data_IF_264361923017
#
_entry.id   IF_264361923017
#
_cell.length_a   1.000
_cell.length_b   1.000
_cell.length_c   1.000
_cell.angle_alpha   90.00
_cell.angle_beta   90.00
_cell.angle_gamma   90.00
#
_symmetry.space_group_name_H-M   'P 1'
#
loop_
_entity.id
_entity.type
_entity.pdbx_description
1 polymer ?
#
# COMPACT_ATOMS: atom_id res chain seq x y z
N UNK A 1 13.61 2.84 -12.86
CA UNK A 1 13.63 3.55 -11.76
C UNK A 1 13.15 4.88 -11.83
N UNK A 2 12.77 5.90 -11.37
CA UNK A 2 12.34 7.40 -11.69
C UNK A 2 13.16 8.02 -10.67
N UNK A 3 14.55 9.44 -10.69
CA UNK A 3 15.06 9.43 -9.91
C UNK A 3 14.44 10.76 -9.40
N UNK A 4 13.54 10.77 -8.54
CA UNK A 4 13.00 12.13 -8.22
C UNK A 4 13.90 12.86 -7.22
N UNK A 5 14.16 13.80 -7.61
CA UNK A 5 15.33 14.94 -6.82
C UNK A 5 13.94 16.03 -6.05
N UNK A 6 14.47 15.59 -5.09
CA UNK A 6 13.73 16.54 -3.89
C UNK A 6 14.90 17.89 -3.40
N UNK A 7 14.80 18.72 -3.09
CA UNK A 7 15.90 19.71 -2.83
C UNK A 7 15.40 20.31 -1.23
N UNK A 8 16.05 19.49 -0.17
CA UNK A 8 15.42 20.01 1.14
C UNK A 8 16.33 21.13 1.51
N UNK A 9 15.90 21.72 2.59
CA UNK A 9 15.70 23.23 2.94
C UNK A 9 17.15 23.41 3.25
N UNK A 10 18.14 22.94 2.86
CA UNK A 10 19.49 22.89 3.16
C UNK A 10 20.35 22.88 2.06
N UNK A 11 19.23 22.91 0.53
CA UNK A 11 19.94 22.98 -0.56
C UNK A 11 20.89 21.49 -1.07
N UNK A 12 20.72 20.54 -0.10
CA UNK A 12 21.15 19.47 -0.58
C UNK A 12 20.32 18.69 -1.54
N UNK A 13 20.79 17.82 -2.79
CA UNK A 13 20.18 17.36 -3.52
C UNK A 13 19.66 15.77 -3.21
N UNK A 14 18.52 15.40 -2.23
CA UNK A 14 18.32 14.44 -1.80
C UNK A 14 17.68 13.32 -3.05
N UNK A 15 18.72 12.43 -3.25
CA UNK A 15 17.81 11.73 -4.43
C UNK A 15 17.10 10.33 -3.99
N UNK A 16 16.07 10.71 -3.68
CA UNK A 16 15.83 9.63 -3.00
C UNK A 16 14.65 8.53 -4.02
N UNK A 17 15.47 6.77 -4.29
CA UNK A 17 15.09 6.43 -5.39
C UNK A 17 13.11 6.33 -5.22
N UNK A 18 12.89 6.45 -6.17
CA UNK A 18 11.30 5.56 -6.14
C UNK A 18 10.98 5.07 -7.01
N UNK A 19 10.57 3.53 -6.16
CA UNK A 19 10.15 2.89 -6.95
C UNK A 19 8.45 2.88 -7.59
N UNK A 20 8.27 1.67 -8.52
CA UNK A 20 6.87 1.23 -8.91
C UNK A 20 6.13 0.77 -7.69
N UNK A 21 5.24 1.74 -7.57
CA UNK A 21 4.10 1.01 -6.14
C UNK A 21 4.55 0.92 -4.77
N UNK A 22 6.00 2.02 -4.61
CA UNK A 22 6.77 2.24 -3.35
C UNK A 22 7.86 1.10 -3.89
N UNK A 23 7.66 -0.24 -3.88
CA UNK A 23 8.40 -1.11 -3.63
C UNK A 23 9.11 -1.84 -4.89
N UNK A 24 7.95 -1.40 -6.00
CA UNK A 24 8.97 -1.63 -7.38
C UNK A 24 8.39 -3.03 -7.53
N UNK A 25 7.86 -3.85 -6.75
CA UNK A 25 7.11 -4.95 -7.80
C UNK A 25 6.27 -5.08 -8.84
N UNK A 26 6.28 -6.07 -9.86
CA UNK A 26 4.99 -6.07 -10.94
C UNK A 26 3.68 -6.65 -9.86
N UNK A 27 2.51 -6.01 -10.16
CA UNK A 27 0.98 -6.42 -10.07
C UNK A 27 0.87 -7.47 -10.21
N UNK A 28 1.39 -7.99 -11.23
CA UNK A 28 0.72 -9.63 -11.82
C UNK A 28 1.50 -10.46 -11.21
N UNK A 29 2.67 -10.34 -10.65
CA UNK A 29 3.63 -11.14 -9.91
C UNK A 29 3.67 -11.11 -8.19
N UNK A 30 3.20 -10.33 -7.86
CA UNK A 30 2.51 -9.84 -6.38
C UNK A 30 1.99 -10.83 -6.14
N UNK A 31 1.13 -11.49 -6.34
CA UNK A 31 -0.01 -12.27 -5.60
C UNK A 31 0.92 -13.55 -5.03
N UNK A 32 1.39 -13.99 -5.84
CA UNK A 32 2.87 -15.51 -5.91
C UNK A 32 3.53 -15.13 -4.17
N UNK A 33 4.01 -13.87 -4.51
CA UNK A 33 5.36 -13.29 -3.40
C UNK A 33 4.09 -13.51 -2.24
N UNK A 34 2.61 -12.96 -1.85
CA UNK A 34 1.79 -13.16 -0.62
C UNK A 34 1.53 -15.06 0.09
N UNK A 35 1.64 -15.49 -1.18
CA UNK A 35 1.14 -17.20 -0.88
C UNK A 35 2.83 -17.65 -0.51
N UNK A 36 2.98 -17.98 1.03
CA UNK A 36 4.18 -18.03 1.47
C UNK A 36 4.56 -19.48 1.66
N UNK A 37 3.12 -20.17 2.30
CA UNK A 37 3.12 -21.35 2.21
C UNK A 37 3.25 -22.33 1.16
N UNK A 38 2.66 -22.19 0.26
CA UNK A 38 2.87 -22.85 -1.21
C UNK A 38 4.09 -22.64 -1.72
N UNK A 39 4.82 -21.83 -1.93
CA UNK A 39 6.15 -21.67 -1.76
C UNK A 39 7.33 -22.14 -1.25
N UNK A 40 6.94 -22.13 -0.04
CA UNK A 40 7.29 -23.17 1.20
C UNK A 40 7.44 -24.65 0.46
N UNK A 41 6.20 -24.92 0.73
CA UNK A 41 5.66 -25.91 0.04
C UNK A 41 6.70 -26.71 -1.33
N UNK A 42 6.50 -25.96 -2.33
CA UNK A 42 7.57 -26.05 -3.55
C UNK A 42 8.40 -25.75 -4.08
N UNK A 43 9.62 -25.24 -3.13
CA UNK A 43 10.70 -24.39 -2.95
C UNK A 43 11.59 -25.54 -3.98
N UNK A 44 11.34 -26.45 -4.48
CA UNK A 44 12.19 -27.89 -5.09
C UNK A 44 12.08 -27.20 -6.51
N UNK A 45 10.83 -26.62 -6.92
CA UNK A 45 10.52 -26.28 -7.95
C UNK A 45 10.79 -25.01 -8.16
N UNK A 46 10.80 -23.89 -7.67
CA UNK A 46 11.05 -22.82 -7.25
C UNK A 46 12.38 -22.81 -7.60
N UNK A 47 13.12 -23.30 -6.78
CA UNK A 47 14.74 -23.51 -6.95
C UNK A 47 15.39 -23.39 -8.49
N UNK A 48 14.61 -24.47 -9.07
CA UNK A 48 15.03 -24.68 -10.34
C UNK A 48 14.66 -24.23 -11.37
N UNK A 49 13.83 -23.15 -11.24
CA UNK A 49 13.42 -21.89 -11.97
C UNK A 49 14.18 -20.28 -11.47
N UNK A 50 14.56 -20.89 -10.37
CA UNK A 50 15.57 -19.07 -9.99
C UNK A 50 17.20 -19.14 -10.54
N UNK A 51 17.73 -20.55 -10.70
CA UNK A 51 19.05 -20.96 -10.59
C UNK A 51 20.02 -19.77 -9.53
N UNK A 52 20.03 -20.62 -8.61
CA UNK A 52 20.47 -19.93 -7.85
C UNK A 52 22.31 -19.74 -7.61
N UNK A 53 22.76 -20.13 -8.45
CA UNK A 53 24.07 -20.27 -8.89
C UNK A 53 24.75 -18.44 -9.52
N UNK A 54 23.55 -18.54 -10.65
CA UNK A 54 24.23 -17.59 -11.38
C UNK A 54 23.87 -16.13 -10.75
N UNK A 55 22.91 -16.00 -9.58
CA UNK A 55 22.56 -14.73 -8.74
C UNK A 55 23.67 -14.86 -8.03
N UNK A 56 24.08 -15.59 -7.14
CA UNK A 56 24.91 -15.46 -6.26
C UNK A 56 26.11 -14.68 -7.27
N UNK A 57 26.15 -15.03 -8.27
CA UNK A 57 27.62 -14.60 -8.78
C UNK A 57 27.78 -12.65 -8.86
N UNK A 58 26.29 -12.09 -9.37
CA UNK A 58 26.01 -11.16 -9.39
C UNK A 58 25.16 -10.33 -8.59
N UNK A 59 25.47 -10.75 -7.11
CA UNK A 59 24.77 -9.80 -6.16
C UNK A 59 25.24 -10.34 -5.12
N UNK A 60 25.51 -8.97 -4.70
CA UNK A 60 26.26 -8.64 -3.49
C UNK A 60 25.45 -9.22 -1.80
N UNK A 61 25.85 -9.56 -1.11
CA UNK A 61 25.12 -10.14 0.32
C UNK A 61 25.04 -9.09 1.55
N UNK A 62 26.26 -8.59 1.27
CA UNK A 62 26.54 -7.55 2.35
C UNK A 62 25.77 -6.40 3.30
N UNK A 63 25.81 -5.63 1.94
CA UNK A 63 25.47 -4.16 1.96
C UNK A 63 23.62 -4.23 2.83
N UNK A 64 23.30 -5.25 1.99
CA UNK A 64 21.97 -5.76 3.28
C UNK A 64 22.02 -6.03 4.60
N UNK A 65 22.82 -6.92 4.98
CA UNK A 65 22.92 -7.01 6.37
C UNK A 65 23.48 -5.93 7.18
N UNK A 66 24.27 -5.26 6.58
CA UNK A 66 25.04 -3.96 7.38
C UNK A 66 23.28 -3.17 7.58
N UNK A 67 23.02 -2.92 6.39
CA UNK A 67 21.69 -2.16 6.79
C UNK A 67 20.61 -2.66 7.69
N UNK A 68 20.11 -4.07 7.49
CA UNK A 68 19.64 -4.30 8.74
C UNK A 68 19.67 -4.40 10.10
N UNK A 69 20.77 -4.39 9.95
CA UNK A 69 21.61 -4.42 11.85
C UNK A 69 22.14 -3.58 12.24
N UNK A 70 21.59 -2.03 11.12
CA UNK A 70 21.77 -0.50 11.61
C UNK A 70 19.98 -0.40 11.92
N UNK A 71 18.93 -0.78 11.23
CA UNK A 71 17.92 -0.57 11.72
C UNK A 71 17.60 -0.98 12.77
N UNK A 72 18.14 -2.35 13.50
CA UNK A 72 17.87 -2.46 14.83
C UNK A 72 18.28 -1.75 16.05
N UNK A 73 18.91 -1.04 15.76
CA UNK A 73 19.76 -0.13 17.03
C UNK A 73 19.23 1.65 16.62
N UNK A 74 18.99 1.77 15.29
CA UNK A 74 18.45 3.07 15.09
C UNK A 74 16.74 3.45 15.36
N UNK A 75 16.41 4.30 15.49
CA UNK A 75 15.07 5.49 15.98
C UNK A 75 14.03 5.24 14.48
N UNK A 76 15.59 6.31 13.61
CA UNK A 76 14.53 6.77 12.99
C UNK A 76 15.80 6.38 11.57
N UNK A 77 15.94 5.16 10.63
CA UNK A 77 16.75 4.96 9.65
C UNK A 77 15.29 5.05 8.23
N UNK A 78 15.70 5.55 7.44
CA UNK A 78 14.97 5.66 5.87
C UNK A 78 15.47 4.42 5.55
N UNK A 79 14.01 4.04 4.70
CA UNK A 79 13.19 2.56 4.36
C UNK A 79 14.37 2.05 3.26
N UNK A 80 14.51 1.24 3.11
CA UNK A 80 16.21 0.21 2.79
C UNK A 80 15.90 0.72 1.36
N UNK A 81 14.87 0.43 1.04
CA UNK A 81 14.94 0.51 -1.12
C UNK A 81 15.12 2.13 -1.42
N UNK A 82 14.58 2.63 -0.15
CA UNK A 82 15.08 5.00 -0.46
C UNK A 82 16.80 4.80 -0.84
N UNK A 83 17.58 3.90 -0.26
CA UNK A 83 18.88 3.67 -0.79
C UNK A 83 19.35 2.96 -1.84
N UNK A 84 19.20 1.97 -1.46
CA UNK A 84 19.86 0.93 -2.53
C UNK A 84 18.13 0.71 -3.47
N UNK A 85 19.21 0.17 -4.60
CA UNK A 85 18.37 -0.49 -5.61
C UNK A 85 17.55 -2.41 -5.23
N UNK A 86 16.98 -2.08 -5.69
CA UNK A 86 16.59 -3.89 -5.14
C UNK A 86 16.76 -5.02 -5.64
N UNK A 87 17.46 -4.45 -7.21
CA UNK A 87 17.92 -5.31 -8.23
C UNK A 87 19.53 -5.64 -8.46
N UNK A 88 20.12 -4.56 -7.32
CA UNK A 88 21.39 -5.17 -7.53
C UNK A 88 22.02 -5.61 -5.98
N UNK A 89 21.38 -5.99 -4.84
CA UNK A 89 21.94 -7.13 -4.24
C UNK A 89 21.53 -7.21 -3.52
N UNK A 90 21.14 -8.46 -2.82
CA UNK A 90 20.46 -9.83 -2.18
C UNK A 90 19.51 -8.89 -0.60
N UNK A 91 18.83 -9.29 -0.30
CA UNK A 91 17.56 -8.47 1.28
C UNK A 91 17.37 -7.50 0.84
N UNK A 92 17.74 -7.38 -0.17
CA UNK A 92 17.01 -5.42 -0.72
C UNK A 92 15.61 -5.15 -1.28
N UNK A 93 14.15 -5.56 0.05
CA UNK A 93 12.76 -5.59 -0.07
C UNK A 93 12.54 -4.60 0.89
N UNK A 94 11.39 -4.16 0.54
CA UNK A 94 10.34 -3.33 0.91
C UNK A 94 10.15 -4.09 2.79
N UNK A 95 10.00 -3.18 3.56
CA UNK A 95 10.35 -3.14 4.92
C UNK A 95 9.45 -4.30 5.49
N UNK A 96 7.75 -3.78 4.84
CA UNK A 96 6.69 -4.65 5.31
C UNK A 96 6.83 -6.23 4.59
N UNK A 97 7.41 -6.24 3.73
CA UNK A 97 7.94 -8.09 3.33
C UNK A 97 8.53 -8.21 3.86
N UNK A 98 9.82 -7.29 4.13
CA UNK A 98 10.36 -8.25 5.44
C UNK A 98 10.28 -8.48 6.31
N UNK A 99 9.47 -7.47 7.24
CA UNK A 99 8.33 -8.19 8.25
C UNK A 99 7.37 -9.26 7.79
N UNK A 100 6.61 -9.49 6.65
CA UNK A 100 5.88 -10.54 6.39
C UNK A 100 6.63 -11.70 6.54
N UNK A 101 8.29 -11.85 5.82
CA UNK A 101 8.92 -12.95 5.64
C UNK A 101 9.40 -13.49 6.96
N UNK A 102 9.77 -12.43 7.83
CA UNK A 102 10.26 -12.56 9.65
C UNK A 102 9.08 -13.56 10.15
N UNK A 103 7.88 -12.73 10.02
CA UNK A 103 6.52 -12.92 11.15
C UNK A 103 6.30 -14.53 10.28
N UNK A 104 6.43 -15.09 9.34
CA UNK A 104 6.53 -16.47 8.88
C UNK A 104 6.99 -16.78 9.42
N UNK A 105 8.66 -17.11 9.13
CA UNK A 105 9.61 -17.79 9.93
C UNK A 105 9.38 -18.11 11.33
N UNK A 106 9.15 -16.77 11.74
CA UNK A 106 9.04 -16.97 13.34
C UNK A 106 7.96 -17.54 14.09
N UNK A 107 6.52 -17.81 13.21
CA UNK A 107 5.67 -18.55 13.74
C UNK A 107 5.65 -20.47 13.59
N UNK A 108 5.69 -20.97 14.76
CA UNK A 108 5.38 -21.86 15.30
C UNK A 108 4.42 -22.85 14.24
N UNK A 109 3.61 -22.54 14.20
CA UNK A 109 2.53 -23.30 13.26
C UNK A 109 2.73 -23.53 11.39
N UNK A 110 4.03 -22.99 11.23
CA UNK A 110 4.59 -23.51 10.10
C UNK A 110 6.12 -24.34 9.86
N UNK A 111 6.29 -24.53 11.21
CA UNK A 111 7.35 -25.79 11.66
C UNK A 111 7.47 -27.25 10.84
N UNK A 112 6.10 -27.81 10.83
CA UNK A 112 5.69 -28.86 10.07
C UNK A 112 6.38 -28.56 8.74
N UNK A 113 5.69 -27.42 8.29
CA UNK A 113 6.06 -27.22 6.76
C UNK A 113 7.74 -27.49 6.61
N UNK A 114 8.39 -27.08 7.17
CA UNK A 114 9.59 -27.02 7.51
C UNK A 114 10.11 -28.02 7.21
N UNK A 115 9.43 -28.99 8.48
CA UNK A 115 10.07 -29.91 8.96
C UNK A 115 9.52 -31.24 7.58
N UNK A 116 8.33 -31.19 6.83
CA UNK A 116 8.00 -32.07 6.10
C UNK A 116 8.90 -31.79 4.43
N UNK A 117 9.59 -30.48 4.40
CA UNK A 117 10.01 -30.32 3.38
C UNK A 117 11.88 -30.29 3.10
N UNK A 118 12.01 -29.68 4.82
CA UNK A 118 13.58 -30.62 4.72
C UNK A 118 13.92 -29.07 4.35
N UNK A 119 13.27 -27.80 4.29
CA UNK A 119 14.02 -26.52 4.25
C UNK A 119 14.44 -25.84 5.66
N UNK A 120 15.38 -25.47 5.42
CA UNK A 120 15.88 -24.00 6.61
C UNK A 120 15.33 -22.79 6.25
N UNK A 121 14.97 -22.39 7.77
CA UNK A 121 14.22 -20.72 7.83
C UNK A 121 15.36 -20.03 7.29
N UNK A 122 16.83 -19.79 6.82
CA UNK A 122 17.34 -18.88 6.20
C UNK A 122 17.59 -19.44 4.68
N UNK A 123 17.70 -20.81 4.43
CA UNK A 123 17.33 -20.90 3.28
C UNK A 123 15.99 -20.69 2.63
N UNK A 124 14.74 -20.26 3.06
CA UNK A 124 13.30 -19.69 3.00
C UNK A 124 13.78 -18.16 2.77
N UNK A 125 14.41 -17.74 3.42
CA UNK A 125 14.22 -16.52 3.27
C UNK A 125 15.13 -15.95 2.30
N UNK A 126 16.40 -16.79 1.68
CA UNK A 126 17.15 -16.63 0.67
C UNK A 126 16.20 -16.47 -1.03
N UNK A 127 15.30 -17.68 -0.83
CA UNK A 127 14.62 -18.26 -2.10
C UNK A 127 13.79 -17.07 -2.03
N UNK A 128 13.00 -16.22 -0.94
CA UNK A 128 11.81 -15.17 -1.27
C UNK A 128 12.66 -13.86 -1.76
N UNK A 129 14.15 -13.48 -1.13
CA UNK A 129 14.48 -12.24 -1.66
C UNK A 129 14.97 -12.26 -3.17
N UNK A 130 15.33 -13.68 -3.60
CA UNK A 130 15.88 -13.89 -5.01
C UNK A 130 14.42 -13.41 -6.02
N UNK A 131 13.31 -14.41 -5.39
CA UNK A 131 11.79 -14.19 -5.40
C UNK A 131 11.49 -12.73 -5.96
N UNK A 132 11.58 -12.17 -5.26
CA UNK A 132 11.60 -10.76 -5.21
C UNK A 132 12.67 -10.43 -6.03
N UNK A 133 13.11 -10.59 -6.16
CA UNK A 133 13.84 -9.28 -7.62
C UNK A 133 13.55 -9.81 -9.12
N UNK A 134 13.19 -10.85 -8.97
CA UNK A 134 12.59 -11.56 -10.46
C UNK A 134 10.78 -11.27 -10.70
N UNK A 135 10.16 -10.81 -9.34
CA UNK A 135 8.83 -9.83 -9.40
C UNK A 135 8.69 -8.60 -9.19
N UNK A 136 9.98 -8.15 -9.79
CA UNK A 136 10.14 -6.63 -9.91
C UNK A 136 9.80 -6.45 -11.80
N UNK A 137 8.79 -5.12 -11.31
CA UNK A 137 8.83 -4.28 -12.88
C UNK A 137 9.85 -4.07 -13.38
N UNK A 138 9.96 -4.81 -14.69
CA UNK A 138 10.82 -4.87 -15.88
C UNK A 138 10.87 -3.28 -16.79
N UNK A 139 12.54 -2.63 -16.61
CA UNK A 139 12.85 -1.32 -16.72
C UNK A 139 11.99 -0.71 -18.00
N UNK A 140 11.42 0.22 -18.08
CA UNK A 140 10.27 0.38 -19.70
C UNK A 140 8.84 -0.14 -19.94
N UNK A 141 8.59 -0.38 -18.46
CA UNK A 141 7.15 -1.28 -18.49
C UNK A 141 6.62 -0.01 -18.32
N UNK A 142 5.10 -0.09 -19.48
CA UNK A 142 4.54 0.96 -19.88
C UNK A 142 3.67 1.01 -18.46
N UNK A 143 4.02 1.69 -17.40
CA UNK A 143 2.91 1.25 -16.24
C UNK A 143 2.00 2.48 -15.94
N UNK A 144 2.02 3.56 -16.50
CA UNK A 144 1.13 4.68 -17.28
C UNK A 144 0.25 4.16 -17.77
N UNK A 145 -0.14 3.40 -19.06
CA UNK A 145 -1.03 2.94 -19.46
C UNK A 145 -1.85 1.44 -19.26
N UNK A 146 -1.10 0.45 -18.10
CA UNK A 146 -1.52 0.21 -17.59
C UNK A 146 -2.27 0.21 -16.03
N UNK A 147 -1.59 1.36 -15.44
CA UNK A 147 -2.60 1.83 -14.34
C UNK A 147 -4.09 3.10 -14.81
N UNK A 148 -4.05 3.42 -16.13
CA UNK A 148 -5.02 4.24 -16.75
C UNK A 148 -6.15 3.36 -17.32
N UNK A 149 -5.64 2.07 -17.52
CA UNK A 149 -7.00 0.82 -18.20
C UNK A 149 -7.46 0.51 -16.89
N UNK A 150 -6.29 -0.37 -15.82
CA UNK A 150 -7.03 -0.62 -14.96
C UNK A 150 -7.66 -0.04 -13.60
N UNK A 151 -7.60 1.66 -13.70
CA UNK A 151 -8.93 2.56 -13.60
C UNK A 151 -10.58 2.48 -14.42
N UNK A 152 -9.89 2.32 -15.89
CA UNK A 152 -11.15 3.11 -16.55
C UNK A 152 -12.22 1.79 -16.70
N UNK A 153 -11.44 0.64 -16.74
CA UNK A 153 -12.67 -1.19 -16.99
C UNK A 153 -13.29 -1.05 -16.02
N UNK A 154 -13.18 -1.02 -14.52
CA UNK A 154 -13.89 -0.95 -13.06
C UNK A 154 -15.02 0.06 -13.38
N UNK A 155 -14.31 1.34 -13.54
CA UNK A 155 -15.00 2.79 -13.91
C UNK A 155 -16.39 2.75 -14.92
N UNK A 156 -16.29 1.87 -15.48
CA UNK A 156 -17.10 1.33 -16.43
C UNK A 156 -17.90 0.64 -15.70
N UNK A 157 -18.11 -0.50 -15.19
CA UNK A 157 -18.89 -1.59 -14.23
C UNK A 157 -19.40 -0.81 -13.13
N UNK A 158 -18.81 0.31 -12.37
CA UNK A 158 -19.28 0.94 -11.80
C UNK A 158 -20.84 1.86 -12.14
N UNK A 159 -20.38 2.12 -13.22
CA UNK A 159 -21.60 3.05 -13.47
C UNK A 159 -22.38 2.44 -13.83
N UNK A 160 -22.70 1.12 -14.16
CA UNK A 160 -23.73 0.17 -14.69
C UNK A 160 -24.14 0.11 -13.17
N UNK A 161 -23.94 -0.41 -12.03
CA UNK A 161 -24.45 -0.83 -11.14
C UNK A 161 -24.44 0.73 -10.17
N UNK A 162 -24.13 1.64 -10.13
CA UNK A 162 -24.94 3.20 -9.60
C UNK A 162 -26.04 3.45 -10.56
N UNK A 163 -26.04 3.43 -11.67
CA UNK A 163 -27.58 3.73 -12.11
C UNK A 163 -28.84 2.95 -12.08
N UNK A 164 -27.90 1.47 -11.76
CA UNK A 164 -29.05 0.91 -11.93
C UNK A 164 -29.56 0.17 -9.80
N UNK A 165 -28.58 1.25 -9.16
CA UNK A 165 -29.05 1.20 -7.51
C UNK A 165 -29.22 2.31 -7.41
N UNK A 166 -29.62 3.35 -8.09
CA UNK A 166 -30.09 4.96 -7.84
C UNK A 166 -31.11 5.00 -8.32
N UNK A 167 -31.44 3.82 -9.26
CA UNK A 167 -33.73 4.28 -9.92
C UNK A 167 -34.63 3.44 -8.39
N UNK A 168 -33.68 2.70 -7.12
CA UNK A 168 -34.25 2.19 -6.40
C UNK A 168 -34.54 3.31 -4.95
N UNK A 169 -33.95 4.77 -5.14
CA UNK A 169 -34.18 5.93 -4.38
C UNK A 169 -33.64 5.70 -3.07
N UNK A 170 -32.02 4.82 -2.61
CA UNK A 170 -31.89 4.94 -1.46
C UNK A 170 -30.20 5.94 -1.22
N UNK A 171 -29.25 5.37 -2.64
CA UNK A 171 -28.03 5.83 -2.36
C UNK A 171 -27.90 6.99 -3.03
N UNK A 172 -26.68 7.81 -2.63
CA UNK A 172 -26.05 8.85 -2.44
C UNK A 172 -25.43 9.50 -4.08
N UNK A 173 -26.16 10.03 -5.07
CA UNK A 173 -25.79 9.90 -6.51
C UNK A 173 -24.28 10.55 -7.23
N UNK A 174 -23.49 11.11 -5.76
CA UNK A 174 -22.28 11.24 -6.04
C UNK A 174 -21.36 9.93 -6.22
N UNK A 175 -21.87 8.63 -5.66
CA UNK A 175 -21.15 7.53 -5.98
C UNK A 175 -20.98 6.85 -7.48
N UNK A 176 -19.60 6.78 -7.75
CA UNK A 176 -19.45 6.48 -8.96
C UNK A 176 -18.40 7.29 -9.75
N UNK A 177 -17.97 6.63 -11.78
CA UNK A 177 -17.24 7.84 -12.25
C UNK A 177 -17.78 9.48 -12.58
N UNK A 178 -18.76 10.09 -11.53
CA UNK A 178 -18.83 11.71 -12.03
C UNK A 178 -17.64 11.88 -10.41
N UNK A 179 -17.56 11.28 -9.62
CA UNK A 179 -16.97 11.51 -8.44
C UNK A 179 -15.28 11.20 -9.11
N UNK A 180 -15.07 9.86 -9.69
CA UNK A 180 -13.69 9.93 -10.63
C UNK A 180 -13.23 11.33 -11.14
N UNK A 181 -14.16 11.61 -11.58
CA UNK A 181 -13.96 12.39 -12.70
C UNK A 181 -13.70 13.84 -12.22
N UNK A 182 -14.49 14.03 -10.51
CA UNK A 182 -14.44 15.30 -9.77
C UNK A 182 -13.07 14.91 -9.42
N UNK A 183 -12.39 14.20 -8.83
CA UNK A 183 -11.17 14.13 -7.91
C UNK A 183 -9.70 14.32 -9.29
N UNK A 184 -10.30 13.41 -10.39
CA UNK A 184 -8.83 12.76 -11.55
C UNK A 184 -8.70 14.22 -12.28
N UNK A 185 -9.82 14.53 -12.72
CA UNK A 185 -9.41 15.16 -14.24
C UNK A 185 -9.76 16.46 -13.96
N UNK A 186 -10.73 17.15 -12.84
CA UNK A 186 -11.19 18.01 -12.76
C UNK A 186 -10.37 19.12 -11.21
N UNK A 187 -9.85 18.14 -10.47
CA UNK A 187 -9.63 18.55 -9.31
C UNK A 187 -9.96 19.91 -8.97
N UNK A 188 -11.32 19.62 -8.63
CA UNK A 188 -12.36 21.04 -8.53
C UNK A 188 -12.33 21.39 -6.71
N UNK A 189 -11.96 22.78 -6.40
CA UNK A 189 -11.63 23.67 -5.76
C UNK A 189 -13.40 23.18 -4.75
N UNK A 190 -14.31 23.46 -5.69
CA UNK A 190 -15.81 23.23 -4.74
C UNK A 190 -16.04 21.58 -4.93
N UNK A 191 -15.87 21.26 -4.39
CA UNK A 191 -16.44 19.70 -4.58
C UNK A 191 -17.77 19.52 -4.11
N UNK A 192 -18.90 18.72 -4.92
CA UNK A 192 -20.36 18.98 -5.20
C UNK A 192 -20.95 18.01 -3.37
N UNK A 193 -20.29 17.43 -3.03
CA UNK A 193 -20.89 16.40 -2.08
C UNK A 193 -19.21 16.70 -1.12
N UNK A 194 -19.03 17.68 -0.27
CA UNK A 194 -18.36 17.91 0.66
C UNK A 194 -18.30 17.10 1.82
N UNK A 195 -17.59 16.32 2.35
CA UNK A 195 -17.63 15.29 3.81
C UNK A 195 -16.65 15.70 4.25
N UNK A 196 -16.73 15.47 6.05
CA UNK A 196 -15.68 15.49 6.86
C UNK A 196 -16.19 14.25 7.75
N UNK A 197 -14.93 13.24 8.24
CA UNK A 197 -15.09 12.31 9.31
C UNK A 197 -14.49 12.81 10.30
N UNK A 198 -15.27 12.92 11.59
CA UNK A 198 -14.43 13.58 13.04
C UNK A 198 -14.06 12.32 13.59
N UNK A 199 -13.01 11.96 13.92
CA UNK A 199 -12.33 11.09 15.05
C UNK A 199 -12.52 11.77 16.37
N UNK A 200 -13.30 11.02 17.19
CA UNK A 200 -13.57 11.48 18.78
C UNK A 200 -12.64 10.72 19.73
N UNK A 201 -11.93 10.96 20.47
CA UNK A 201 -11.21 10.43 21.24
C UNK A 201 -11.92 9.54 22.79
N UNK A 202 -11.44 8.55 22.90
CA UNK A 202 -12.08 7.57 23.81
C UNK A 202 -12.21 7.74 25.05
N UNK A 203 -13.49 7.81 25.23
CA UNK A 203 -14.20 8.54 26.75
C UNK A 203 -15.21 7.06 27.07
N UNK A 204 -15.36 6.90 28.03
CA UNK A 204 -16.63 6.14 29.17
C UNK A 204 -17.42 5.95 28.50
N UNK A 205 -17.92 7.82 27.80
CA UNK A 205 -19.08 8.29 27.60
C UNK A 205 -19.07 8.80 26.27
N UNK A 206 -18.49 8.20 25.55
CA UNK A 206 -18.17 9.07 24.60
C UNK A 206 -19.58 9.14 23.11
N UNK A 207 -20.19 8.20 23.27
CA UNK A 207 -21.53 8.43 22.22
C UNK A 207 -22.03 9.50 22.93
N UNK A 208 -22.76 9.46 24.23
CA UNK A 208 -23.67 10.58 24.57
C UNK A 208 -22.96 11.86 24.08
N UNK A 209 -21.63 12.19 24.09
CA UNK A 209 -21.04 13.33 23.59
C UNK A 209 -21.02 13.42 22.69
N UNK A 210 -20.58 12.59 21.61
CA UNK A 210 -20.88 12.69 20.29
C UNK A 210 -22.35 13.37 19.87
N UNK A 211 -22.96 12.68 20.08
CA UNK A 211 -24.63 13.19 19.73
C UNK A 211 -24.77 14.54 20.36
N UNK A 212 -24.15 14.98 21.40
CA UNK A 212 -24.33 15.93 22.01
C UNK A 212 -23.72 17.16 20.58
N UNK A 213 -22.54 16.91 20.22
CA UNK A 213 -21.22 17.93 19.58
C UNK A 213 -21.92 17.69 18.26
N UNK A 214 -22.72 16.81 17.75
CA UNK A 214 -23.35 16.47 16.43
C UNK A 214 -24.50 17.64 16.40
N UNK A 215 -25.38 17.67 17.41
CA UNK A 215 -26.40 18.38 17.33
C UNK A 215 -25.88 19.69 17.24
N UNK A 216 -24.99 20.12 18.18
CA UNK A 216 -23.76 21.50 18.18
C UNK A 216 -23.69 21.97 16.64
N UNK A 217 -23.47 21.17 16.30
CA UNK A 217 -22.14 21.19 14.52
C UNK A 217 -23.05 21.48 13.89
N UNK A 218 -24.15 20.43 13.96
CA UNK A 218 -25.14 21.10 12.77
C UNK A 218 -26.09 22.38 12.67
N UNK A 219 -25.47 23.03 11.41
CA UNK A 219 -26.38 24.13 11.32
C UNK A 219 -27.65 24.47 11.22
N UNK A 220 -28.58 24.87 11.78
CA UNK A 220 -29.99 25.23 12.04
C UNK A 220 -30.11 26.25 11.34
N UNK A 221 -31.03 26.45 10.55
CA UNK A 221 -31.61 27.25 9.48
C UNK A 221 -33.31 27.90 10.21
N UNK A 222 -33.18 29.21 10.39
CA UNK A 222 -34.48 29.82 10.70
C UNK A 222 -35.07 29.82 9.76
N UNK A 223 -36.42 29.06 9.16
CA UNK A 223 -37.20 29.23 8.15
C UNK A 223 -37.93 30.15 8.84
N UNK A 224 -38.27 31.04 7.84
CA UNK A 224 -39.59 31.59 8.34
C UNK A 224 -40.48 31.84 8.66
N UNK A 225 -40.72 31.84 10.22
CA UNK A 225 -42.26 31.89 10.75
C UNK A 225 -42.08 33.00 11.56
N UNK A 226 -43.28 33.93 11.34
CA UNK A 226 -43.14 35.21 12.15
C UNK A 226 -43.27 35.11 13.59
N UNK A 227 -41.86 35.07 14.61
CA UNK A 227 -41.55 35.30 15.71
C UNK A 227 -42.26 36.29 16.49
N UNK A 228 -43.50 36.24 16.61
CA UNK A 228 -43.83 37.47 17.54
C UNK A 228 -43.53 37.32 18.95
N UNK A 229 -42.65 37.64 19.43
CA UNK A 229 -41.63 37.66 20.63
C UNK A 229 -42.27 38.87 21.26
N UNK A 230 -43.06 38.21 22.43
CA UNK A 230 -43.83 38.54 22.84
C UNK A 230 -42.91 39.08 24.18
N UNK A 231 -42.77 39.88 24.68
CA UNK A 231 -41.48 40.29 25.58
C UNK A 231 -42.68 40.28 27.10
N UNK A 232 -42.82 39.80 28.12
CA UNK A 232 -43.97 40.32 29.41
C UNK A 232 -42.76 40.22 30.63
#
# INVERSE_FOLDING_TARGET
SLFYCDVDDHNVLVCSNVHYGEDGIDVTKSLILSHRNLLAQNYKAVLQRLNPRAALKALDPELALQHWARALNATTLPPILSVCNPGSSFGYVSDSFHDAVAAFCNNPANDDVFAETGLTREKFELIMWMKYIICLADPGENVGVLTAQSLGEPSTQMTLNTFHLAGFGGANVTLGIPRLVEIIMTASAPIKTPLMELTLAKSKDSVAHAEQLAHRLRMVKLCAQSLILSFR
#
